data_IF_018629240028
#
_entry.id   IF_018629240028
#
_cell.length_a   1.000
_cell.length_b   1.000
_cell.length_c   1.000
_cell.angle_alpha   90.00
_cell.angle_beta   90.00
_cell.angle_gamma   90.00
#
_symmetry.space_group_name_H-M   'P 1'
#
loop_
_entity.id
_entity.type
_entity.pdbx_description
1 polymer ?
#
# COMPACT_ATOMS: atom_id res chain seq x y z
N UNK A 1 42.27 20.43 -9.43
CA UNK A 1 42.02 19.33 -7.95
C UNK A 1 41.19 20.06 -7.23
N UNK A 2 40.21 18.88 -7.19
CA UNK A 2 39.81 18.29 -6.19
C UNK A 2 39.37 18.71 -5.05
N UNK A 3 37.66 18.26 -5.06
CA UNK A 3 36.95 17.88 -3.95
C UNK A 3 35.43 17.37 -4.54
N UNK A 4 35.06 15.74 -4.60
CA UNK A 4 34.05 15.35 -4.53
C UNK A 4 33.46 15.21 -3.07
N UNK A 5 32.33 16.32 -2.43
CA UNK A 5 31.55 15.90 -1.39
C UNK A 5 30.13 15.93 -1.91
N UNK A 6 29.67 14.54 -2.17
CA UNK A 6 28.19 14.98 -2.08
C UNK A 6 27.12 14.89 -0.94
N UNK A 7 26.38 15.69 -0.45
CA UNK A 7 26.21 15.85 1.09
C UNK A 7 24.35 15.10 1.10
N UNK A 8 24.72 14.10 2.10
CA UNK A 8 23.31 13.31 2.85
C UNK A 8 21.90 14.56 2.65
N UNK A 9 20.93 14.16 2.54
CA UNK A 9 19.90 14.42 3.18
C UNK A 9 19.10 15.36 3.15
N UNK A 10 19.04 15.84 1.78
CA UNK A 10 17.56 16.90 1.53
C UNK A 10 16.95 16.34 -0.12
N UNK A 11 15.62 16.32 0.88
CA UNK A 11 14.33 16.06 -0.21
C UNK A 11 14.73 16.86 -1.62
N UNK A 12 14.79 16.75 -2.77
CA UNK A 12 14.54 17.66 -3.54
C UNK A 12 13.25 18.40 -3.83
N UNK A 13 13.15 19.88 -3.75
CA UNK A 13 12.41 20.61 -3.35
C UNK A 13 11.50 20.37 -4.59
N UNK A 14 9.75 20.44 -4.93
CA UNK A 14 9.38 21.36 -5.98
C UNK A 14 9.27 22.78 -5.66
N UNK A 15 9.33 23.54 -6.85
CA UNK A 15 8.33 24.99 -6.97
C UNK A 15 7.49 24.40 -7.94
N UNK A 16 6.46 24.81 -6.89
CA UNK A 16 4.80 24.51 -7.36
C UNK A 16 4.18 25.62 -7.34
N UNK A 17 3.56 25.88 -8.69
CA UNK A 17 2.65 27.01 -8.79
C UNK A 17 1.45 26.54 -8.79
N UNK A 18 0.41 26.82 -7.43
CA UNK A 18 -1.20 26.01 -7.40
C UNK A 18 -1.98 26.24 -8.69
N UNK A 19 -1.92 27.27 -9.45
CA UNK A 19 -2.74 27.42 -10.65
C UNK A 19 -2.02 26.53 -12.03
N UNK A 20 -1.21 26.38 -12.50
CA UNK A 20 -0.13 26.30 -13.50
C UNK A 20 -0.24 25.11 -13.86
N UNK A 21 0.22 23.98 -13.43
CA UNK A 21 0.57 22.50 -13.73
C UNK A 21 0.68 21.51 -12.76
N UNK A 22 -0.25 20.62 -13.24
CA UNK A 22 -0.50 19.06 -12.67
C UNK A 22 1.49 17.57 -12.98
N UNK A 23 2.07 19.21 -13.36
CA UNK A 23 3.78 18.64 -13.96
C UNK A 23 4.94 19.15 -13.36
N UNK A 24 5.70 18.79 -11.82
CA UNK A 24 6.33 19.76 -11.83
C UNK A 24 7.19 19.55 -12.83
N UNK A 25 8.21 20.62 -12.44
CA UNK A 25 9.54 21.26 -13.27
C UNK A 25 10.41 19.54 -13.43
N UNK A 26 11.48 18.95 -14.42
CA UNK A 26 12.12 18.44 -14.52
C UNK A 26 12.96 18.64 -13.93
N UNK A 27 13.33 17.79 -12.53
CA UNK A 27 14.74 17.97 -11.37
C UNK A 27 16.13 17.63 -12.74
N UNK A 28 17.00 18.27 -12.27
CA UNK A 28 18.28 18.70 -13.25
C UNK A 28 18.87 16.89 -13.16
N UNK A 29 18.94 16.32 -14.41
CA UNK A 29 19.60 14.77 -14.76
C UNK A 29 19.00 14.24 -14.33
N UNK A 30 17.41 14.61 -14.78
CA UNK A 30 16.01 13.81 -15.11
C UNK A 30 16.13 14.07 -16.16
N UNK A 31 15.39 13.00 -16.97
CA UNK A 31 14.53 12.77 -18.19
C UNK A 31 13.00 13.07 -18.28
N UNK A 32 12.49 13.31 -19.26
CA UNK A 32 11.14 13.83 -19.22
C UNK A 32 10.95 12.86 -18.53
N UNK A 33 8.89 13.46 -17.34
CA UNK A 33 8.46 12.24 -16.59
C UNK A 33 7.31 11.68 -17.63
N UNK A 34 7.17 10.16 -17.15
CA UNK A 34 6.56 9.16 -17.95
C UNK A 34 5.05 9.26 -16.80
N UNK A 35 4.01 9.07 -17.53
CA UNK A 35 2.90 8.98 -16.00
C UNK A 35 2.48 7.68 -16.14
N UNK A 36 2.42 7.60 -14.61
CA UNK A 36 2.31 6.41 -14.24
C UNK A 36 0.51 5.85 -13.95
N UNK A 37 0.29 4.75 -14.71
CA UNK A 37 -1.02 4.37 -13.91
C UNK A 37 -1.35 3.14 -13.70
N UNK A 38 -2.16 2.90 -12.87
CA UNK A 38 -2.51 1.08 -12.31
C UNK A 38 -3.20 0.72 -13.49
N UNK A 39 -2.89 -0.37 -13.91
CA UNK A 39 -4.38 -0.98 -14.92
C UNK A 39 -4.78 -1.46 -14.48
N UNK A 40 -6.59 -1.20 -14.66
CA UNK A 40 -7.52 -1.53 -13.69
C UNK A 40 -7.64 -2.84 -13.76
N UNK A 41 -7.70 -3.59 -15.23
CA UNK A 41 -8.05 -5.06 -15.22
C UNK A 41 -6.84 -6.21 -14.09
N UNK A 42 -5.73 -5.72 -14.38
CA UNK A 42 -4.66 -6.16 -13.61
C UNK A 42 -4.69 -5.90 -12.33
N UNK A 43 -5.28 -5.00 -11.40
CA UNK A 43 -5.35 -4.92 -10.34
C UNK A 43 -6.65 -5.48 -9.61
N UNK A 44 -7.43 -5.29 -10.76
CA UNK A 44 -9.25 -5.77 -9.82
C UNK A 44 -8.54 -8.00 -10.14
N UNK A 45 -7.60 -8.10 -10.99
CA UNK A 45 -7.07 -9.79 -10.95
C UNK A 45 -6.05 -10.33 -9.85
N UNK A 46 -5.42 -8.79 -9.58
CA UNK A 46 -4.39 -8.93 -8.19
C UNK A 46 -5.62 -8.98 -6.94
N UNK A 47 -6.50 -8.59 -6.76
CA UNK A 47 -7.38 -8.12 -5.64
C UNK A 47 -8.06 -9.70 -6.15
N UNK A 48 -8.52 -10.08 -6.65
CA UNK A 48 -9.26 -11.03 -6.98
C UNK A 48 -8.04 -12.48 -6.15
N UNK A 49 -6.96 -12.36 -6.98
CA UNK A 49 -5.92 -13.37 -6.57
C UNK A 49 -5.51 -13.38 -4.90
N UNK A 50 -5.64 -12.09 -4.50
CA UNK A 50 -5.19 -11.97 -3.20
C UNK A 50 -6.03 -12.38 -1.92
N UNK A 51 -7.16 -12.52 -2.90
CA UNK A 51 -8.59 -12.67 -1.86
C UNK A 51 -8.59 -14.11 -1.87
N UNK A 52 -8.14 -14.78 -2.91
CA UNK A 52 -8.46 -16.18 -2.55
C UNK A 52 -7.17 -16.56 -1.86
N UNK A 53 -6.19 -16.11 -2.19
CA UNK A 53 -4.76 -16.53 -1.14
C UNK A 53 -5.03 -16.35 0.09
N UNK A 54 -5.34 -15.14 0.55
CA UNK A 54 -6.02 -14.56 1.85
C UNK A 54 -6.76 -15.72 2.78
N UNK A 55 -7.64 -16.14 2.49
CA UNK A 55 -8.85 -16.72 3.00
C UNK A 55 -7.99 -17.80 2.68
N UNK A 56 -7.43 -18.31 1.86
CA UNK A 56 -6.62 -20.06 2.29
C UNK A 56 -5.54 -19.90 3.00
N UNK A 57 -4.67 -18.65 3.11
CA UNK A 57 -3.73 -18.29 4.74
C UNK A 57 -4.23 -18.08 6.06
N UNK A 58 -4.87 -17.36 5.54
CA UNK A 58 -5.20 -16.95 6.75
C UNK A 58 -6.68 -17.53 7.75
N UNK A 59 -7.06 -18.41 6.81
CA UNK A 59 -8.53 -19.52 6.96
C UNK A 59 -7.76 -20.64 8.12
N UNK A 60 -6.42 -21.18 6.97
CA UNK A 60 -5.70 -22.17 7.61
C UNK A 60 -4.94 -21.46 9.41
N UNK A 61 -4.39 -20.46 9.47
CA UNK A 61 -3.91 -19.82 10.46
C UNK A 61 -4.78 -19.75 11.47
N UNK A 62 -6.02 -19.23 11.56
CA UNK A 62 -7.17 -19.35 12.15
C UNK A 62 -7.66 -20.43 12.45
N UNK A 63 -7.15 -21.52 12.03
CA UNK A 63 -7.59 -22.79 12.16
C UNK A 63 -6.70 -23.78 12.91
N UNK A 64 -5.30 -23.72 12.80
CA UNK A 64 -4.47 -23.56 13.69
C UNK A 64 -4.68 -23.22 14.88
N UNK A 65 -4.55 -21.92 14.88
CA UNK A 65 -4.73 -20.98 16.16
C UNK A 65 -5.94 -21.28 17.24
N UNK A 66 -6.83 -21.81 16.91
CA UNK A 66 -8.86 -21.64 17.39
C UNK A 66 -8.67 -22.64 16.91
N UNK A 67 -8.71 -24.03 16.50
CA UNK A 67 -9.41 -25.27 15.83
C UNK A 67 -10.55 -24.54 15.41
N UNK A 68 -11.58 -25.70 15.25
CA UNK A 68 -13.03 -25.78 14.58
C UNK A 68 -13.84 -24.66 15.36
N UNK A 69 -13.41 -24.77 15.98
CA UNK A 69 -14.36 -23.04 17.08
C UNK A 69 -14.09 -21.98 16.79
N UNK A 70 -13.13 -21.56 15.93
CA UNK A 70 -13.18 -20.67 15.29
C UNK A 70 -14.34 -20.49 14.58
N UNK A 71 -14.87 -20.48 14.01
CA UNK A 71 -15.65 -20.44 12.63
C UNK A 71 -16.98 -20.29 13.68
N UNK A 72 -17.51 -20.91 14.11
CA UNK A 72 -18.26 -21.34 14.93
C UNK A 72 -18.71 -19.73 15.97
N UNK A 73 -17.90 -18.91 16.21
CA UNK A 73 -18.30 -17.79 16.39
C UNK A 73 -19.02 -16.72 15.69
N UNK A 74 -18.95 -17.03 14.52
CA UNK A 74 -19.84 -16.54 13.71
C UNK A 74 -20.39 -17.35 12.63
N UNK A 75 -20.59 -18.69 12.21
CA UNK A 75 -21.35 -19.29 11.03
C UNK A 75 -21.04 -20.62 12.33
N UNK A 76 -22.35 -20.99 12.61
CA UNK A 76 -22.33 -22.70 12.79
C UNK A 76 -23.32 -22.80 11.91
N UNK A 77 -22.61 -24.43 11.60
CA UNK A 77 -23.01 -24.84 10.28
C UNK A 77 -23.38 -26.44 11.60
N UNK A 78 -25.12 -27.07 10.93
CA UNK A 78 -25.44 -27.75 11.40
C UNK A 78 -26.20 -29.17 9.78
N UNK A 79 -25.46 -29.92 10.31
CA UNK A 79 -25.89 -30.93 9.30
C UNK A 79 -26.95 -31.96 9.82
N UNK A 80 -27.75 -32.14 8.47
CA UNK A 80 -28.81 -33.01 8.74
C UNK A 80 -28.38 -34.23 7.24
N UNK A 81 -29.58 -35.33 7.55
CA UNK A 81 -29.58 -36.03 6.38
C UNK A 81 -30.10 -35.66 5.19
N UNK A 82 -30.75 -34.66 5.11
CA UNK A 82 -31.30 -34.40 4.01
C UNK A 82 -30.87 -32.60 3.96
N UNK A 83 -30.50 -32.14 4.87
CA UNK A 83 -29.75 -30.56 5.19
C UNK A 83 -28.62 -29.93 5.72
N UNK A 84 -28.32 -29.18 4.92
CA UNK A 84 -26.78 -28.29 5.51
C UNK A 84 -27.18 -26.57 5.74
N UNK A 85 -27.64 -26.80 7.66
CA UNK A 85 -28.47 -25.15 7.49
C UNK A 85 -27.23 -24.47 8.37
N UNK A 86 -26.86 -23.04 7.92
CA UNK A 86 -26.27 -22.21 8.26
C UNK A 86 -26.97 -21.42 9.06
N UNK A 87 -26.15 -21.06 10.40
CA UNK A 87 -26.52 -19.77 11.32
C UNK A 87 -26.01 -18.73 11.17
N UNK A 88 -25.77 -17.53 11.37
CA UNK A 88 -24.76 -16.52 11.42
C UNK A 88 -24.82 -15.59 12.18
N UNK A 89 -24.60 -15.07 13.46
CA UNK A 89 -24.27 -14.20 14.53
C UNK A 89 -23.73 -12.96 13.59
N UNK A 90 -25.50 -12.10 13.53
CA UNK A 90 -24.99 -10.56 12.45
C UNK A 90 -24.56 -9.90 13.47
N UNK A 91 -24.74 -9.67 14.61
CA UNK A 91 -23.52 -8.90 15.46
C UNK A 91 -22.43 -9.03 15.76
N UNK A 92 -21.58 -10.46 14.99
CA UNK A 92 -20.56 -10.53 15.21
C UNK A 92 -19.71 -10.35 13.68
N UNK A 93 -21.02 -10.89 12.56
CA UNK A 93 -20.53 -10.27 11.52
C UNK A 93 -20.39 -8.97 10.72
N UNK A 94 -21.01 -7.61 11.69
CA UNK A 94 -21.14 -6.67 11.80
C UNK A 94 -19.90 -5.79 12.29
N UNK A 95 -19.58 -6.61 12.96
CA UNK A 95 -18.28 -5.99 13.94
C UNK A 95 -17.15 -6.45 13.16
N UNK A 96 -17.06 -7.34 12.69
CA UNK A 96 -15.79 -7.79 12.05
C UNK A 96 -15.96 -6.96 10.81
N UNK A 97 -16.65 -6.82 9.84
CA UNK A 97 -17.14 -6.15 9.03
C UNK A 97 -16.95 -4.37 8.81
N UNK A 98 -17.20 -3.89 10.27
CA UNK A 98 -17.14 -2.50 10.40
C UNK A 98 -15.58 -2.15 11.15
N UNK A 99 -15.07 -3.07 11.54
CA UNK A 99 -13.48 -3.65 11.95
C UNK A 99 -12.76 -3.06 10.78
N UNK A 100 -13.41 -4.33 10.03
CA UNK A 100 -12.33 -4.49 8.55
C UNK A 100 -12.49 -3.46 7.73
N UNK A 101 -13.42 -2.89 7.02
CA UNK A 101 -13.73 -2.10 6.15
C UNK A 101 -13.37 -0.40 6.84
N UNK A 102 -14.14 -0.36 8.16
CA UNK A 102 -13.33 0.96 8.70
C UNK A 102 -12.31 1.38 9.25
N UNK A 103 -11.73 0.51 10.36
CA UNK A 103 -10.54 0.40 11.39
C UNK A 103 -9.48 0.40 10.63
N UNK A 104 -9.62 -1.01 10.13
CA UNK A 104 -8.29 -1.52 9.16
C UNK A 104 -7.78 -0.46 8.37
N UNK A 105 -9.11 -0.06 7.26
CA UNK A 105 -8.31 0.55 6.01
C UNK A 105 -7.97 1.85 6.54
N UNK A 106 -8.75 2.42 7.78
CA UNK A 106 -8.16 4.02 8.16
C UNK A 106 -6.55 3.73 9.10
N UNK A 107 -6.32 2.43 9.11
CA UNK A 107 -5.14 2.45 10.06
C UNK A 107 -4.26 2.09 9.12
N UNK A 108 -4.64 1.42 7.87
CA UNK A 108 -3.64 1.17 6.48
C UNK A 108 -3.17 2.57 6.04
N UNK A 109 -3.82 3.43 6.12
CA UNK A 109 -3.47 4.97 5.00
C UNK A 109 -2.39 5.60 6.58
N UNK A 110 -3.38 5.42 7.86
CA UNK A 110 -2.51 5.78 8.78
C UNK A 110 -0.98 5.52 8.92
N UNK A 111 -0.52 4.38 8.56
CA UNK A 111 0.86 3.78 8.43
C UNK A 111 1.67 4.02 7.46
N UNK A 112 0.76 4.22 6.10
CA UNK A 112 1.67 4.91 4.89
C UNK A 112 2.11 6.34 5.43
N UNK A 113 1.29 7.11 6.31
CA UNK A 113 1.00 8.17 6.04
C UNK A 113 2.71 8.47 7.22
N UNK A 114 2.25 7.60 8.56
CA UNK A 114 3.56 7.86 9.32
C UNK A 114 5.40 7.25 8.54
N UNK A 115 4.85 6.06 7.88
CA UNK A 115 6.06 5.79 7.10
C UNK A 115 6.75 7.07 6.41
N UNK A 116 6.08 7.70 5.76
CA UNK A 116 6.77 8.71 4.75
C UNK A 116 6.77 9.90 5.64
N UNK A 117 6.33 10.56 6.99
CA UNK A 117 6.45 11.28 7.78
C UNK A 117 7.61 11.03 8.76
N UNK A 118 8.10 9.52 8.71
CA UNK A 118 9.64 9.24 9.29
C UNK A 118 10.70 9.24 8.53
N UNK A 119 10.41 9.31 7.30
CA UNK A 119 11.08 9.34 6.38
C UNK A 119 11.47 11.34 5.38
N UNK A 120 10.69 11.91 6.11
CA UNK A 120 11.12 13.27 6.31
C UNK A 120 9.77 13.86 4.96
N UNK A 121 8.67 13.25 4.88
CA UNK A 121 8.19 13.89 3.84
C UNK A 121 6.54 14.60 4.36
N UNK A 122 5.98 15.48 3.87
CA UNK A 122 4.69 16.20 4.00
C UNK A 122 3.69 15.50 4.00
N UNK A 123 2.68 15.02 5.09
CA UNK A 123 1.63 13.87 4.59
C UNK A 123 0.46 14.65 4.41
N UNK A 124 -0.74 14.69 3.45
CA UNK A 124 -1.90 14.70 3.37
C UNK A 124 -2.79 14.13 3.35
N UNK A 125 -3.70 13.77 4.73
CA UNK A 125 -4.82 12.84 4.58
C UNK A 125 -6.29 13.38 3.98
N UNK A 126 -6.74 12.68 3.41
CA UNK A 126 -8.56 12.50 2.61
C UNK A 126 -9.04 11.61 2.73
N UNK A 127 -10.26 11.71 2.46
CA UNK A 127 -11.64 10.72 1.88
C UNK A 127 -11.48 11.09 0.38
N UNK A 128 -11.65 9.89 -0.48
CA UNK A 128 -11.93 9.87 -1.56
C UNK A 128 -13.22 9.57 -1.76
N UNK A 129 -14.36 10.27 -1.43
CA UNK A 129 -16.05 9.69 -1.35
C UNK A 129 -16.68 8.99 -2.29
N UNK A 130 -16.06 9.37 -4.08
CA UNK A 130 -16.13 8.80 -4.67
C UNK A 130 -16.33 7.47 -4.75
N UNK A 131 -14.69 6.52 -4.01
CA UNK A 131 -14.35 5.42 -4.15
C UNK A 131 -14.75 4.83 -2.68
N UNK A 132 -14.90 5.29 -1.86
CA UNK A 132 -15.14 4.84 -0.35
C UNK A 132 -13.75 4.75 0.24
N UNK A 133 -12.88 5.48 -0.34
CA UNK A 133 -11.39 5.34 0.28
C UNK A 133 -10.69 6.71 1.01
N UNK A 134 -9.88 5.91 2.11
CA UNK A 134 -9.05 6.69 2.43
C UNK A 134 -7.69 7.05 1.47
N UNK A 135 -6.83 8.06 2.04
CA UNK A 135 -5.61 8.28 1.06
C UNK A 135 -4.58 8.63 2.34
N UNK A 136 -3.01 8.30 2.29
CA UNK A 136 -2.14 9.28 2.84
C UNK A 136 -1.47 9.11 1.99
N UNK A 137 -0.65 10.48 1.15
CA UNK A 137 0.04 11.11 0.32
C UNK A 137 0.94 11.95 0.93
N UNK A 138 2.11 12.19 -0.01
CA UNK A 138 2.59 12.88 -0.12
C UNK A 138 3.24 13.52 -1.62
N UNK A 139 1.52 14.21 -1.82
CA UNK A 139 1.84 14.92 -2.57
C UNK A 139 2.65 16.13 -2.97
N UNK A 140 2.85 16.33 -4.31
CA UNK A 140 3.93 17.45 -4.96
C UNK A 140 5.23 17.71 -3.68
N UNK A 141 5.72 16.18 -3.74
CA UNK A 141 7.27 16.04 -3.44
C UNK A 141 7.68 14.58 -4.48
N UNK A 142 9.21 15.12 -4.20
CA UNK A 142 10.06 14.27 -5.13
C UNK A 142 10.26 13.01 -3.95
N UNK A 143 9.55 11.94 -4.23
CA UNK A 143 9.92 10.64 -3.53
C UNK A 143 10.67 9.74 -4.18
N UNK A 144 11.96 9.34 -3.20
CA UNK A 144 12.57 7.99 -3.71
C UNK A 144 11.98 6.87 -3.79
N UNK A 145 12.71 5.94 -4.93
CA UNK A 145 12.21 4.61 -4.91
C UNK A 145 11.86 3.51 -3.55
N UNK A 146 13.42 3.81 -2.98
CA UNK A 146 13.76 2.84 -1.79
C UNK A 146 12.47 3.61 -0.66
N UNK A 147 12.26 4.80 -0.70
CA UNK A 147 11.31 5.21 0.89
C UNK A 147 9.76 4.85 0.04
N UNK A 148 9.69 4.76 -1.30
CA UNK A 148 8.07 4.63 -2.07
C UNK A 148 8.15 2.65 -1.62
N UNK A 149 9.44 2.02 -1.52
CA UNK A 149 9.27 0.59 -1.19
C UNK A 149 8.89 0.11 -0.25
N UNK A 150 9.97 1.22 1.23
CA UNK A 150 9.35 0.97 2.53
C UNK A 150 7.96 1.29 2.52
N UNK A 151 7.19 2.46 2.24
CA UNK A 151 6.04 2.70 2.65
C UNK A 151 5.06 1.61 1.95
N UNK A 152 5.05 1.16 0.78
CA UNK A 152 3.89 0.47 0.28
C UNK A 152 4.02 -0.49 0.96
N UNK A 153 5.29 -1.32 1.12
CA UNK A 153 5.09 -2.79 2.17
C UNK A 153 4.77 -2.40 3.78
N UNK A 154 4.58 -1.30 4.05
CA UNK A 154 4.33 -0.65 5.44
C UNK A 154 3.04 -1.21 6.44
N UNK A 155 2.41 -1.04 5.34
CA UNK A 155 0.99 -1.50 6.55
C UNK A 155 0.89 -3.00 6.39
N UNK A 156 1.43 -3.79 5.30
CA UNK A 156 0.55 -5.62 5.28
C UNK A 156 1.74 -5.76 6.09
N UNK A 157 3.68 -5.34 6.40
CA UNK A 157 4.36 -5.70 7.83
C UNK A 157 3.54 -5.54 8.71
N UNK A 158 3.04 -4.15 9.29
CA UNK A 158 2.99 -3.63 10.60
C UNK A 158 1.79 -4.45 10.60
N UNK A 159 0.51 -3.90 10.09
CA UNK A 159 -0.60 -4.68 10.24
C UNK A 159 -1.11 -6.23 10.40
N UNK A 160 -0.48 -6.91 9.54
CA UNK A 160 -0.73 -8.14 9.48
C UNK A 160 -0.09 -9.00 10.73
N UNK A 161 1.59 -8.28 11.18
CA UNK A 161 2.19 -8.51 12.11
C UNK A 161 1.18 -8.55 13.56
N UNK A 162 0.52 -7.75 13.42
CA UNK A 162 -0.42 -7.63 14.49
C UNK A 162 -1.71 -8.46 14.65
N UNK A 163 -2.21 -7.93 13.38
CA UNK A 163 -3.49 -9.14 13.26
C UNK A 163 -3.14 -10.78 13.22
N UNK A 164 -2.40 -11.14 12.88
CA UNK A 164 -1.53 -12.48 13.00
C UNK A 164 -1.36 -12.91 14.84
N UNK A 165 -0.75 -11.68 15.29
CA UNK A 165 -0.86 -12.09 16.86
C UNK A 165 -2.40 -12.29 17.47
N UNK A 166 -3.00 -11.35 17.05
CA UNK A 166 -4.87 -11.68 17.92
C UNK A 166 -5.10 -12.72 17.06
N UNK A 167 -5.23 -13.42 16.24
CA UNK A 167 -5.26 -14.71 15.81
C UNK A 167 -4.94 -16.37 17.09
N UNK A 168 -4.31 -15.58 17.86
CA UNK A 168 -3.80 -16.19 18.43
C UNK A 168 -4.53 -15.82 20.22
N UNK A 169 -4.87 -14.94 20.82
CA UNK A 169 -5.36 -14.83 21.60
C UNK A 169 -6.61 -15.61 21.47
N UNK A 170 -7.04 -16.55 23.01
CA UNK A 170 -8.11 -17.37 23.55
C UNK A 170 -9.40 -16.83 23.70
N UNK A 171 -9.76 -16.09 22.24
CA UNK A 171 -11.15 -15.81 22.77
C UNK A 171 -11.47 -16.01 20.29
N UNK A 172 -12.32 -16.42 20.61
CA UNK A 172 -12.95 -16.89 19.03
C UNK A 172 -13.47 -15.61 18.09
N UNK A 173 -13.82 -15.03 18.97
CA UNK A 173 -14.86 -13.48 18.39
C UNK A 173 -13.35 -12.76 18.52
N UNK A 174 -12.57 -12.40 19.01
CA UNK A 174 -11.65 -11.56 18.78
C UNK A 174 -10.50 -12.53 17.78
N UNK A 175 -10.17 -13.42 17.70
CA UNK A 175 -9.29 -13.91 16.52
C UNK A 175 -10.58 -13.71 15.29
N UNK A 176 -11.63 -14.45 15.09
CA UNK A 176 -12.44 -14.39 13.68
C UNK A 176 -12.55 -12.74 13.25
N UNK A 177 -12.41 -11.85 14.60
CA UNK A 177 -12.57 -10.06 13.81
C UNK A 177 -11.19 -9.84 13.21
N UNK A 178 -9.84 -10.51 13.69
CA UNK A 178 -8.21 -10.01 13.47
C UNK A 178 -8.64 -10.44 12.04
N UNK A 179 -9.16 -11.72 12.04
CA UNK A 179 -8.97 -13.18 10.61
C UNK A 179 -9.41 -11.78 8.90
N UNK A 180 -10.59 -11.67 9.78
CA UNK A 180 -11.85 -10.78 9.06
C UNK A 180 -10.85 -9.15 8.31
N UNK A 181 -9.99 -8.65 9.48
CA UNK A 181 -8.91 -7.49 9.40
C UNK A 181 -7.96 -8.04 8.42
N UNK A 182 -7.05 -9.25 8.71
CA UNK A 182 -6.22 -9.66 7.84
C UNK A 182 -6.76 -10.03 6.37
N UNK A 183 -7.73 -10.28 6.10
CA UNK A 183 -8.36 -10.05 4.53
C UNK A 183 -8.84 -9.11 4.00
N UNK A 184 -9.06 -7.47 4.66
CA UNK A 184 -9.02 -6.42 4.28
C UNK A 184 -8.10 -5.78 4.18
N UNK A 185 -6.99 -5.68 5.06
CA UNK A 185 -5.59 -5.47 4.90
C UNK A 185 -4.92 -5.63 3.34
N UNK A 186 -4.51 -7.31 3.82
CA UNK A 186 -3.95 -7.64 2.68
C UNK A 186 -4.48 -7.60 1.03
N UNK A 187 -5.58 -7.71 0.74
CA UNK A 187 -6.16 -7.49 -0.12
C UNK A 187 -6.59 -6.40 -0.32
N UNK A 188 -6.85 -4.99 0.45
CA UNK A 188 -6.78 -3.55 -0.05
C UNK A 188 -5.79 -2.86 -0.08
N UNK A 189 -3.99 -3.71 0.28
CA UNK A 189 -2.98 -3.91 -0.56
C UNK A 189 -2.71 -4.25 -1.28
N UNK A 190 -3.68 -4.73 -2.46
CA UNK A 190 -3.00 -4.99 -3.70
C UNK A 190 -2.53 -3.61 -4.82
N UNK A 191 -2.85 -2.43 -4.30
CA UNK A 191 -2.34 -1.13 -4.92
C UNK A 191 -1.10 -0.82 -4.90
N UNK A 192 -0.30 -1.54 -3.31
CA UNK A 192 0.59 -0.77 -2.77
C UNK A 192 1.83 -1.95 -3.10
N UNK A 193 1.35 -3.46 -3.37
CA UNK A 193 1.59 -4.13 -3.77
C UNK A 193 2.52 -4.45 -5.24
N UNK A 194 1.53 -3.92 -5.97
CA UNK A 194 1.47 -3.51 -7.83
C UNK A 194 2.62 -2.89 -7.69
N UNK A 195 2.43 -1.39 -6.97
CA UNK A 195 3.57 0.00 -6.72
C UNK A 195 4.92 -0.69 -6.52
N UNK A 196 5.19 -1.75 -5.55
CA UNK A 196 6.42 -2.42 -4.85
C UNK A 196 7.34 -3.05 -6.03
N UNK A 197 6.17 -3.62 -6.64
CA UNK A 197 6.83 -5.02 -7.81
C UNK A 197 7.15 -4.52 -8.62
N UNK A 198 6.49 -3.56 -9.39
CA UNK A 198 6.91 -2.35 -10.55
C UNK A 198 7.67 -1.65 -9.99
N UNK A 199 8.01 -0.87 -8.60
CA UNK A 199 9.44 -0.05 -8.58
C UNK A 199 10.43 -1.03 -8.38
N UNK A 200 10.29 -2.77 -7.69
CA UNK A 200 11.75 -3.22 -8.21
C UNK A 200 11.97 -3.62 -9.68
N UNK A 201 12.03 -3.56 -10.30
CA UNK A 201 11.70 -3.72 -11.84
C UNK A 201 12.20 -2.26 -12.31
N UNK A 202 12.36 -1.23 -11.75
CA UNK A 202 12.86 -0.23 -12.19
C UNK A 202 13.81 0.58 -11.67
N UNK A 203 14.91 1.32 -12.36
CA UNK A 203 16.22 1.42 -11.44
C UNK A 203 16.23 2.01 -10.53
N UNK A 204 17.38 1.83 -9.67
CA UNK A 204 17.80 2.38 -8.30
C UNK A 204 17.17 3.64 -7.94
N UNK A 205 17.64 4.58 -9.18
CA UNK A 205 17.63 5.87 -8.98
C UNK A 205 16.22 6.89 -9.51
N UNK A 206 15.41 6.33 -9.46
CA UNK A 206 13.85 7.08 -10.64
C UNK A 206 13.53 7.56 -9.38
N UNK A 207 12.67 9.32 -9.38
CA UNK A 207 11.68 9.18 -8.65
C UNK A 207 10.09 9.66 -9.03
N UNK A 208 9.30 9.44 -7.92
CA UNK A 208 8.00 9.26 -8.14
C UNK A 208 7.59 10.35 -7.70
N UNK A 209 6.27 11.21 -8.38
CA UNK A 209 5.88 12.62 -7.99
C UNK A 209 4.13 12.36 -8.16
N UNK A 210 3.73 12.11 -7.12
CA UNK A 210 2.26 12.44 -7.01
C UNK A 210 1.83 13.66 -6.92
N UNK A 211 0.86 14.39 -8.05
CA UNK A 211 0.18 15.68 -8.89
C UNK A 211 -0.73 15.68 -7.59
N UNK A 212 -1.97 14.53 -7.22
CA UNK A 212 -3.12 14.26 -6.75
C UNK A 212 -3.21 12.94 -6.58
N UNK A 213 -4.70 12.69 -6.22
CA UNK A 213 -4.90 11.14 -6.34
C UNK A 213 -5.33 10.41 -7.55
N UNK A 214 -4.70 11.28 -8.63
CA UNK A 214 -5.38 10.24 -9.90
C UNK A 214 -4.31 10.48 -10.50
N UNK A 215 -3.03 11.38 -10.78
CA UNK A 215 -2.13 12.00 -11.31
C UNK A 215 -0.59 11.78 -10.70
N UNK A 216 -0.23 10.40 -11.30
CA UNK A 216 1.66 10.20 -10.67
C UNK A 216 2.32 10.21 -11.70
N UNK A 217 3.56 10.73 -11.59
CA UNK A 217 4.73 10.84 -12.79
C UNK A 217 5.90 9.63 -12.04
N UNK A 218 6.79 9.59 -12.73
CA UNK A 218 8.04 8.39 -12.51
C UNK A 218 9.17 9.22 -13.57
N UNK A 219 10.06 10.03 -13.27
CA UNK A 219 11.34 10.98 -13.60
C UNK A 219 12.60 9.82 -13.71
N UNK A 220 12.79 9.29 -14.82
CA UNK A 220 14.09 8.56 -14.88
C UNK A 220 15.46 9.39 -15.13
N UNK A 221 16.46 9.22 -14.79
CA UNK A 221 17.80 9.89 -14.21
C UNK A 221 18.11 9.70 -16.06
N UNK A 222 18.45 10.46 -16.47
CA UNK A 222 18.80 11.01 -18.12
C UNK A 222 20.14 10.17 -17.65
N UNK A 223 20.70 9.42 -19.05
CA UNK A 223 22.07 8.90 -19.18
C UNK A 223 22.60 10.39 -19.51
N UNK A 224 23.64 10.33 -19.19
CA UNK A 224 24.30 11.36 -18.97
C UNK A 224 24.80 12.03 -20.64
N UNK A 225 24.06 13.03 -21.24
CA UNK A 225 24.64 13.68 -22.42
C UNK A 225 25.48 14.63 -22.20
N UNK A 226 26.38 14.79 -21.03
CA UNK A 226 27.45 15.58 -21.18
C UNK A 226 28.89 14.93 -21.12
N UNK A 227 29.17 13.46 -20.73
CA UNK A 227 30.31 13.13 -20.78
C UNK A 227 30.79 12.64 -22.28
N UNK A 228 30.33 12.76 -23.26
CA UNK A 228 30.43 12.63 -24.54
C UNK A 228 30.69 14.00 -25.48
N UNK A 229 30.30 15.04 -24.83
CA UNK A 229 30.68 16.36 -25.48
C UNK A 229 31.92 17.02 -24.93
N UNK A 230 32.89 16.70 -23.54
CA UNK A 230 33.77 17.39 -23.64
C UNK A 230 35.01 16.54 -23.87
N UNK A 231 34.77 15.43 -24.13
CA UNK A 231 35.93 14.68 -25.14
C UNK A 231 36.14 14.68 -26.73
N UNK A 232 34.99 14.93 -26.95
CA UNK A 232 35.08 15.46 -28.44
C UNK A 232 35.38 17.13 -28.64
N UNK A 233 36.07 17.67 -27.42
CA UNK A 233 36.40 19.28 -27.81
C UNK A 233 38.00 18.93 -27.00
N UNK A 234 38.62 17.36 -26.98
CA UNK A 234 39.76 17.86 -26.21
C UNK A 234 41.01 17.09 -27.38
#
# INVERSE_FOLDING_TARGET
MTSLEGPRGTPVQSEHDPDATLLPETPPGYADPVEFRYPLVGLVALVAALTVFSLALFGWLLYVAQGPDALAAAVAIEETADSVTFTTDLGVLALALLFGVGAVTALHEFVHGLAYRLLGYEVSYGVLVGMGAFYAAAFHQFQRRDHNLLVGAAPLVVIDAILVAALFVPNPTVAFVAFVGLLFNTTGAAGDLYLVATLLRMPGDVLLYDSDARHSYVFYRGGGEDENRQTRRS
#
